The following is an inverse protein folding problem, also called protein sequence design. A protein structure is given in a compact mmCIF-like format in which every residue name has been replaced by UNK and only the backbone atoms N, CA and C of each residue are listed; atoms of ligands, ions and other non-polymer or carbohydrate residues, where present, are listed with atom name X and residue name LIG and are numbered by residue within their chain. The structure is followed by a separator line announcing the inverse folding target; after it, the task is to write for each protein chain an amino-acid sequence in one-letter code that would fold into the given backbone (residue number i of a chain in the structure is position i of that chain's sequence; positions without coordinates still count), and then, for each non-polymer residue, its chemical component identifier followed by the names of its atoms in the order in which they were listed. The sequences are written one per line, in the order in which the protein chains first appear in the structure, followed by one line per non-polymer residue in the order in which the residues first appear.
data_IF_296626251716
#
_entry.id   IF_296626251716
#
_cell.length_a   1.000
_cell.length_b   1.000
_cell.length_c   1.000
_cell.angle_alpha   90.00
_cell.angle_beta   90.00
_cell.angle_gamma   90.00
#
_symmetry.space_group_name_H-M   'P 1'
#
loop_
_entity.id
_entity.type
_entity.pdbx_description
1 polymer ?
#
# COMPACT_ATOMS: atom_id res chain seq x y z
N UNK A 1 38.39 -34.86 29.35
CA UNK A 1 38.05 -33.35 29.41
C UNK A 1 36.88 -32.90 28.62
N UNK A 2 35.72 -32.77 28.76
CA UNK A 2 34.22 -32.90 28.31
C UNK A 2 34.00 -31.40 27.28
N UNK A 3 33.80 -31.55 26.09
CA UNK A 3 33.86 -30.19 25.60
C UNK A 3 32.58 -29.64 25.04
N UNK A 4 31.89 -29.03 26.08
CA UNK A 4 30.25 -28.49 26.06
C UNK A 4 29.93 -28.00 24.87
N UNK A 5 28.79 -28.56 23.71
CA UNK A 5 28.65 -27.97 22.59
C UNK A 5 27.61 -27.35 23.06
N UNK A 6 27.71 -26.12 22.77
CA UNK A 6 26.47 -24.74 23.38
C UNK A 6 25.53 -24.77 21.62
N UNK A 7 24.67 -25.26 21.85
CA UNK A 7 23.51 -25.51 20.83
C UNK A 7 23.21 -23.33 20.80
N UNK A 8 23.32 -23.00 19.81
CA UNK A 8 23.00 -21.75 19.23
C UNK A 8 22.10 -21.99 18.71
N UNK A 9 20.69 -21.46 18.91
CA UNK A 9 19.51 -21.69 18.45
C UNK A 9 19.59 -20.08 16.76
N UNK A 10 18.96 -20.86 15.79
CA UNK A 10 18.58 -19.29 15.38
C UNK A 10 17.98 -18.74 15.51
N UNK A 11 17.51 -17.13 15.65
CA UNK A 11 16.93 -16.66 15.77
C UNK A 11 15.47 -16.82 14.81
N UNK A 12 14.46 -16.96 15.28
CA UNK A 12 13.03 -17.21 14.91
C UNK A 12 12.61 -16.18 14.33
N UNK A 13 12.63 -16.25 13.09
CA UNK A 13 11.75 -15.42 12.14
C UNK A 13 10.77 -16.10 11.99
N UNK A 14 9.56 -15.24 12.99
CA UNK A 14 8.34 -15.11 13.21
C UNK A 14 7.60 -14.33 12.17
N UNK A 15 7.36 -15.00 11.28
CA UNK A 15 6.22 -15.10 10.29
C UNK A 15 5.13 -15.65 10.57
N UNK A 16 4.18 -15.20 11.06
CA UNK A 16 3.16 -15.44 11.61
C UNK A 16 2.48 -16.13 10.08
N UNK A 17 2.31 -17.76 11.05
CA UNK A 17 0.89 -18.46 10.23
C UNK A 17 -0.61 -17.53 10.87
N UNK A 18 -1.57 -17.74 10.28
CA UNK A 18 -2.84 -17.20 10.71
C UNK A 18 -3.96 -18.65 11.17
N UNK A 19 -3.92 -18.30 12.24
CA UNK A 19 -5.16 -19.43 13.25
C UNK A 19 -6.61 -18.60 12.30
N UNK A 20 -6.73 -19.90 12.34
CA UNK A 20 -8.85 -19.40 11.57
C UNK A 20 -9.41 -19.65 12.95
N UNK A 21 -9.89 -18.55 13.35
CA UNK A 21 -10.39 -18.76 14.29
C UNK A 21 -11.82 -18.75 13.29
N UNK A 22 -13.15 -19.45 13.27
CA UNK A 22 -14.49 -19.51 13.07
C UNK A 22 -15.11 -18.62 13.82
N UNK A 23 -15.19 -17.75 13.11
CA UNK A 23 -16.86 -16.71 13.96
C UNK A 23 -17.66 -17.24 13.57
N UNK A 24 -18.83 -17.80 14.27
CA UNK A 24 -20.03 -17.97 13.82
C UNK A 24 -20.73 -16.68 13.65
N UNK A 25 -21.36 -16.24 12.66
CA UNK A 25 -22.11 -14.78 12.87
C UNK A 25 -23.94 -15.45 13.11
N UNK A 26 -24.54 -14.24 13.84
CA UNK A 26 -25.84 -14.87 14.16
C UNK A 26 -26.36 -13.65 13.21
N UNK A 27 -27.12 -14.52 12.70
CA UNK A 27 -28.36 -13.85 11.66
C UNK A 27 -29.76 -13.36 12.68
N UNK A 28 -29.65 -12.53 12.69
CA UNK A 28 -31.28 -11.63 13.17
C UNK A 28 -32.37 -11.25 11.73
N UNK A 29 -33.70 -11.88 12.59
CA UNK A 29 -34.66 -12.11 11.29
C UNK A 29 -35.42 -10.36 10.85
N UNK A 30 -35.65 -10.93 9.81
CA UNK A 30 -36.40 -9.89 8.89
C UNK A 30 -37.78 -9.82 9.68
N UNK A 31 -38.72 -8.80 9.27
CA UNK A 31 -39.97 -8.90 9.67
C UNK A 31 -40.58 -8.81 8.51
N UNK A 32 -41.47 -9.48 7.99
CA UNK A 32 -42.13 -9.82 7.35
C UNK A 32 -43.35 -8.39 7.18
N UNK A 33 -43.86 -8.04 6.25
CA UNK A 33 -44.91 -7.71 5.52
C UNK A 33 -46.34 -7.54 6.51
N UNK A 34 -47.10 -6.64 6.26
CA UNK A 34 -48.63 -6.77 5.93
C UNK A 34 -49.30 -5.61 5.53
N UNK A 35 -49.78 -5.52 4.38
CA UNK A 35 -51.04 -5.36 3.92
C UNK A 35 -51.83 -3.62 4.22
N UNK A 36 -52.04 -2.93 2.99
CA UNK A 36 -52.90 -1.60 2.64
C UNK A 36 -54.41 -2.08 3.11
N UNK A 37 -55.36 -1.35 2.98
CA UNK A 37 -56.40 -1.19 2.60
C UNK A 37 -56.26 0.31 1.76
N UNK A 38 -57.41 0.07 0.53
CA UNK A 38 -57.69 1.14 -0.28
C UNK A 38 -59.38 1.21 0.50
N UNK A 39 -59.89 2.35 0.41
CA UNK A 39 -61.09 3.67 0.70
C UNK A 39 -61.05 4.56 -0.24
N UNK A 40 -61.23 5.26 -1.33
CA UNK A 40 -62.54 5.98 -1.55
C UNK A 40 -62.57 7.28 -1.32
N UNK A 41 -62.79 8.10 -2.17
CA UNK A 41 -63.81 9.27 -1.37
C UNK A 41 -63.37 10.49 -1.99
N UNK A 42 -64.37 10.91 -3.52
CA UNK A 42 -64.08 12.06 -4.24
C UNK A 42 -65.03 13.22 -3.26
N UNK A 43 -64.36 14.52 -3.70
CA UNK A 43 -64.98 15.55 -3.97
C UNK A 43 -64.15 16.35 -4.75
N UNK A 44 -64.84 17.41 -5.28
CA UNK A 44 -63.98 18.39 -6.51
C UNK A 44 -64.17 19.88 -5.49
N UNK A 45 -63.96 21.08 -6.66
CA UNK A 45 -63.24 22.06 -5.82
C UNK A 45 -63.77 23.62 -5.41
N UNK A 46 -63.02 24.55 -4.86
CA UNK A 46 -62.94 25.68 -5.09
C UNK A 46 -62.04 26.46 -5.52
N UNK A 47 -61.99 27.39 -6.82
CA UNK A 47 -61.30 28.11 -6.95
C UNK A 47 -60.24 28.81 -6.73
N UNK A 48 -59.29 29.58 -7.57
CA UNK A 48 -58.43 30.75 -7.68
C UNK A 48 -57.85 31.36 -6.47
N UNK A 49 -56.98 31.38 -6.53
CA UNK A 49 -55.90 32.56 -5.69
C UNK A 49 -54.48 32.54 -6.01
N UNK A 50 -54.47 33.45 -7.22
CA UNK A 50 -53.14 34.30 -7.89
C UNK A 50 -52.07 34.31 -6.73
N UNK A 51 -51.46 33.45 -6.60
CA UNK A 51 -50.22 33.90 -5.55
C UNK A 51 -49.56 34.32 -6.62
N UNK A 52 -48.74 35.64 -7.08
CA UNK A 52 -47.57 36.30 -7.67
C UNK A 52 -46.40 35.45 -7.35
N UNK A 53 -45.49 34.36 -7.55
CA UNK A 53 -44.42 33.95 -7.94
C UNK A 53 -42.82 35.25 -7.92
N UNK A 54 -43.08 35.47 -6.80
CA UNK A 54 -41.80 36.27 -6.11
C UNK A 54 -40.50 35.24 -6.51
N UNK A 55 -39.80 35.63 -7.76
CA UNK A 55 -38.78 35.24 -8.38
C UNK A 55 -37.62 35.45 -6.99
N UNK A 56 -37.46 34.65 -6.11
CA UNK A 56 -36.28 34.03 -5.52
C UNK A 56 -35.12 34.19 -6.13
N UNK A 57 -34.59 35.29 -6.08
CA UNK A 57 -32.98 34.51 -6.30
C UNK A 57 -32.15 33.90 -5.53
N UNK A 58 -32.00 32.87 -6.42
CA UNK A 58 -31.73 31.32 -5.88
C UNK A 58 -30.02 31.90 -5.78
N UNK A 59 -29.55 32.53 -4.63
CA UNK A 59 -28.26 32.10 -4.64
C UNK A 59 -28.18 30.29 -4.44
N UNK A 60 -27.41 29.96 -5.39
CA UNK A 60 -26.59 28.84 -5.17
C UNK A 60 -25.62 29.48 -4.85
N UNK A 61 -24.91 29.01 -3.67
CA UNK A 61 -23.43 29.11 -3.43
C UNK A 61 -22.72 28.48 -4.98
N UNK A 62 -21.90 29.28 -5.31
CA UNK A 62 -20.95 28.85 -6.46
C UNK A 62 -20.00 28.16 -5.96
N UNK A 63 -20.36 26.86 -6.02
CA UNK A 63 -19.09 25.95 -5.55
C UNK A 63 -18.12 26.51 -6.51
N UNK A 64 -17.26 26.92 -5.21
CA UNK A 64 -15.68 27.18 -5.43
C UNK A 64 -14.90 25.97 -6.29
N UNK A 65 -15.02 25.39 -7.95
CA UNK A 65 -14.61 24.56 -8.09
C UNK A 65 -12.89 24.65 -7.37
N UNK A 66 -12.91 24.12 -6.68
CA UNK A 66 -11.05 23.65 -5.97
C UNK A 66 -10.41 22.98 -7.37
N UNK A 67 -9.68 24.23 -7.49
CA UNK A 67 -8.58 24.19 -8.95
C UNK A 67 -8.02 22.63 -8.39
N UNK A 68 -8.46 21.93 -9.78
CA UNK A 68 -7.56 20.24 -9.39
C UNK A 68 -6.04 20.86 -9.54
N UNK A 69 -4.93 19.94 -7.99
CA UNK A 69 -4.07 20.44 -8.00
C UNK A 69 -3.52 19.57 -9.21
N UNK A 70 -2.14 19.81 -9.54
CA UNK A 70 -1.56 18.95 -11.02
C UNK A 70 -0.44 18.40 -9.69
N UNK A 71 -0.29 17.04 -10.48
CA UNK A 71 0.21 16.34 -10.16
C UNK A 71 1.97 16.19 -9.03
N UNK A 72 2.40 17.68 -10.03
CA UNK A 72 3.99 17.88 -9.38
C UNK A 72 2.85 18.24 -7.52
N UNK A 73 2.43 19.66 -7.62
CA UNK A 73 1.95 19.94 -6.37
C UNK A 73 1.39 18.63 -5.20
N UNK A 74 0.98 17.42 -5.69
CA UNK A 74 0.61 16.68 -4.90
C UNK A 74 1.79 15.39 -4.57
N UNK A 75 3.09 15.38 -5.72
CA UNK A 75 3.94 14.48 -5.24
C UNK A 75 5.17 15.86 -4.21
N UNK A 76 5.08 17.26 -4.29
CA UNK A 76 5.42 17.74 -3.43
C UNK A 76 5.13 18.04 -1.68
N UNK A 77 4.07 17.99 -1.91
CA UNK A 77 3.10 17.74 -0.29
C UNK A 77 3.16 16.40 0.45
N UNK A 78 3.49 15.39 -0.75
CA UNK A 78 3.31 13.79 -0.24
C UNK A 78 5.09 14.10 0.20
N UNK A 79 6.01 14.02 -0.27
CA UNK A 79 7.61 14.56 -0.37
C UNK A 79 7.46 15.06 0.94
N UNK A 80 7.23 16.62 1.18
CA UNK A 80 6.95 16.97 2.88
C UNK A 80 6.07 16.81 3.55
N UNK A 81 5.71 15.54 3.61
CA UNK A 81 4.31 14.89 4.86
C UNK A 81 5.51 13.82 4.77
N UNK A 82 5.78 13.21 4.36
CA UNK A 82 6.82 11.33 4.96
C UNK A 82 7.76 12.39 5.47
N UNK A 83 8.74 13.47 4.88
CA UNK A 83 10.39 13.51 5.12
C UNK A 83 10.38 13.40 6.51
N UNK A 84 9.68 13.84 7.43
CA UNK A 84 10.07 13.96 9.19
C UNK A 84 9.88 12.37 9.63
N UNK A 85 9.01 11.89 9.02
CA UNK A 85 8.98 10.48 9.87
C UNK A 85 9.19 9.40 9.84
N UNK A 86 10.80 9.16 9.92
CA UNK A 86 11.85 8.09 9.70
C UNK A 86 11.55 7.09 8.79
N UNK A 87 11.11 6.86 7.72
CA UNK A 87 10.20 5.92 6.46
C UNK A 87 9.31 5.42 7.15
N UNK A 88 8.75 6.55 8.35
CA UNK A 88 7.00 6.04 9.26
C UNK A 88 7.25 5.47 10.17
N UNK A 89 8.69 4.91 10.77
CA UNK A 89 8.92 4.56 11.83
C UNK A 89 7.88 5.45 13.31
N UNK A 90 8.14 7.03 12.78
CA UNK A 90 7.59 7.91 13.86
C UNK A 90 6.43 8.36 13.68
N UNK A 91 5.67 7.91 12.60
CA UNK A 91 4.68 8.50 11.79
C UNK A 91 3.45 8.17 13.03
N UNK A 92 2.32 8.80 13.42
CA UNK A 92 0.99 8.94 13.97
C UNK A 92 -0.13 8.22 13.01
N UNK A 93 -1.19 7.71 13.91
CA UNK A 93 -2.21 7.72 12.71
C UNK A 93 -2.77 8.44 12.47
N UNK A 94 -2.89 9.75 12.95
CA UNK A 94 -3.42 11.44 12.29
C UNK A 94 -2.21 11.45 10.58
N UNK A 95 -1.04 11.24 10.99
CA UNK A 95 0.17 11.41 9.92
C UNK A 95 -0.12 9.94 8.91
N UNK A 96 -0.28 8.87 9.11
CA UNK A 96 -0.70 7.64 7.91
C UNK A 96 -1.83 7.94 7.55
N UNK A 97 -2.86 8.38 8.13
CA UNK A 97 -3.91 8.74 7.69
C UNK A 97 -3.98 10.13 6.29
N UNK A 98 -3.49 10.60 6.33
CA UNK A 98 -3.06 12.10 5.62
C UNK A 98 -1.89 11.68 4.56
N UNK A 99 -1.19 10.73 4.85
CA UNK A 99 0.11 10.19 4.11
C UNK A 99 -1.34 8.61 3.35
N UNK A 100 -1.99 8.71 3.48
CA UNK A 100 -2.82 7.72 2.75
C UNK A 100 -3.74 8.28 1.92
N UNK A 101 -4.65 9.45 2.01
CA UNK A 101 -4.71 10.37 1.11
C UNK A 101 -4.48 11.14 0.33
N UNK A 102 -3.38 11.57 0.73
CA UNK A 102 -2.49 12.26 -0.45
C UNK A 102 -1.97 11.05 -1.28
N UNK A 103 -1.29 9.69 -1.26
CA UNK A 103 -1.23 8.95 -1.72
C UNK A 103 -2.39 8.61 -3.17
N UNK A 104 -3.81 8.70 -2.20
CA UNK A 104 -4.59 8.34 -3.08
C UNK A 104 -5.28 9.42 -4.24
N UNK A 105 -5.05 10.56 -3.86
CA UNK A 105 -4.94 11.41 -4.92
C UNK A 105 -3.59 11.52 -6.03
N UNK A 106 -2.34 10.92 -5.97
CA UNK A 106 -1.60 10.33 -6.85
C UNK A 106 -2.38 9.33 -7.52
N UNK A 107 -2.33 8.15 -7.46
CA UNK A 107 -3.35 6.99 -7.76
C UNK A 107 -4.31 7.20 -8.58
N UNK A 108 -4.92 8.65 -8.41
CA UNK A 108 -6.39 8.65 -9.25
C UNK A 108 -5.60 9.32 -10.52
N UNK A 109 -4.60 9.95 -10.32
CA UNK A 109 -4.39 10.94 -11.29
C UNK A 109 -3.29 9.99 -12.58
N UNK A 110 -3.02 8.52 -11.94
CA UNK A 110 -1.91 7.45 -12.36
C UNK A 110 -2.15 7.53 -13.92
N UNK A 111 -1.36 7.95 -14.80
CA UNK A 111 -1.64 7.29 -16.31
C UNK A 111 -1.06 5.95 -16.57
N UNK A 112 -0.09 5.71 -15.81
CA UNK A 112 0.44 4.32 -16.59
C UNK A 112 -0.57 3.01 -15.37
N UNK A 113 -1.19 2.70 -16.41
CA UNK A 113 -2.33 1.40 -15.88
C UNK A 113 -1.63 0.11 -16.28
N UNK A 114 -0.88 -0.60 -17.11
CA UNK A 114 -0.28 -2.08 -17.11
C UNK A 114 1.13 -1.25 -16.27
N UNK A 115 1.96 -1.33 -15.51
CA UNK A 115 3.08 -0.72 -14.59
C UNK A 115 4.27 -1.71 -15.21
N UNK A 116 3.80 -3.35 -15.07
CA UNK A 116 4.59 -4.63 -15.24
C UNK A 116 4.85 -4.45 -16.65
N UNK A 117 4.49 -3.90 -17.51
CA UNK A 117 4.75 -3.45 -19.17
C UNK A 117 5.57 -2.39 -19.06
N UNK A 118 5.33 -1.64 -18.64
CA UNK A 118 6.48 0.03 -18.86
C UNK A 118 7.74 -0.45 -18.41
N UNK A 119 8.27 0.18 -18.64
CA UNK A 119 9.83 0.44 -18.35
C UNK A 119 10.06 0.96 -17.48
N UNK A 120 9.65 1.83 -16.84
CA UNK A 120 9.55 3.01 -15.59
C UNK A 120 9.88 2.05 -14.56
N UNK A 121 9.14 1.09 -14.65
CA UNK A 121 9.12 0.17 -12.98
C UNK A 121 10.45 -0.75 -12.68
N UNK A 122 10.95 -0.98 -13.92
CA UNK A 122 12.60 -1.39 -13.98
C UNK A 122 13.61 -0.70 -12.91
N UNK A 123 15.13 -1.23 -12.26
CA UNK A 123 15.61 -0.12 -11.92
C UNK A 123 15.59 -0.47 -10.19
N UNK A 124 16.56 0.16 -9.54
CA UNK A 124 16.16 0.47 -8.20
C UNK A 124 15.67 1.20 -7.43
N UNK A 125 14.83 1.18 -6.58
CA UNK A 125 13.71 2.37 -5.36
C UNK A 125 14.83 1.86 -4.31
N UNK A 126 14.00 3.22 -3.83
CA UNK A 126 14.37 3.24 -2.18
C UNK A 126 13.01 3.62 -1.60
N UNK A 127 12.53 3.08 -0.94
CA UNK A 127 12.25 3.19 -0.04
C UNK A 127 11.67 4.08 1.13
N UNK A 128 11.39 5.01 1.02
CA UNK A 128 11.16 6.64 1.55
C UNK A 128 9.79 6.76 2.84
N UNK A 129 8.86 5.74 2.62
CA UNK A 129 7.83 5.58 3.89
C UNK A 129 7.24 4.47 3.21
N UNK A 130 6.65 3.61 4.33
CA UNK A 130 5.67 2.82 4.84
C UNK A 130 4.82 2.60 6.06
N UNK A 131 3.54 1.80 5.58
CA UNK A 131 3.37 1.72 7.21
C UNK A 131 3.50 0.22 7.51
N UNK A 132 4.30 -0.61 6.71
CA UNK A 132 4.93 -1.92 7.35
C UNK A 132 5.94 -1.82 8.34
N UNK A 133 4.87 -2.72 9.87
CA UNK A 133 5.55 -2.67 10.98
C UNK A 133 6.60 -3.80 11.08
N UNK A 134 6.60 -4.87 9.83
CA UNK A 134 7.59 -5.46 10.07
C UNK A 134 9.06 -5.48 9.60
N UNK A 135 9.01 -4.11 8.47
CA UNK A 135 9.94 -3.70 7.75
C UNK A 135 10.72 -2.49 8.69
N UNK A 136 9.81 -1.61 9.41
CA UNK A 136 9.78 -0.76 10.56
C UNK A 136 10.78 -1.31 11.48
N UNK A 137 10.56 -2.53 12.05
CA UNK A 137 10.43 -3.06 13.12
C UNK A 137 10.32 -1.88 14.45
N UNK A 138 9.64 -1.45 14.49
CA UNK A 138 9.30 -0.47 15.29
C UNK A 138 9.33 -1.01 17.00
N UNK A 139 8.84 -2.12 17.09
CA UNK A 139 9.45 -3.16 18.39
C UNK A 139 10.39 -3.51 18.69
N UNK A 140 11.80 -3.13 17.71
CA UNK A 140 12.87 -3.14 18.85
C UNK A 140 13.86 -2.02 18.84
N UNK A 141 14.22 -1.66 20.19
CA UNK A 141 15.41 -0.81 20.11
C UNK A 141 15.56 0.12 18.89
N UNK A 142 15.38 1.12 18.94
CA UNK A 142 16.11 2.33 17.89
C UNK A 142 17.14 1.57 17.45
N UNK A 143 18.65 1.68 17.66
CA UNK A 143 19.71 1.40 18.05
C UNK A 143 19.89 -0.54 16.88
N UNK A 144 18.73 -1.40 16.96
CA UNK A 144 18.81 -2.74 16.42
C UNK A 144 16.87 -2.43 15.40
N UNK A 145 16.57 -1.42 14.63
CA UNK A 145 16.21 -1.16 13.81
C UNK A 145 17.06 -1.03 12.69
N UNK A 146 16.26 -1.07 11.20
CA UNK A 146 17.29 -0.65 10.09
C UNK A 146 17.02 0.63 10.08
N UNK A 147 18.18 1.70 10.24
CA UNK A 147 18.58 2.72 10.04
C UNK A 147 19.04 3.43 9.01
N UNK A 148 19.79 2.37 8.15
CA UNK A 148 20.16 2.59 6.75
C UNK A 148 19.21 2.62 5.51
N UNK A 149 19.49 2.76 4.36
CA UNK A 149 18.60 2.81 3.40
C UNK A 149 17.98 1.25 3.28
N UNK A 150 16.60 1.00 2.56
CA UNK A 150 16.00 -0.07 1.80
C UNK A 150 15.73 0.51 1.02
N UNK A 151 16.04 -0.43 -0.04
CA UNK A 151 15.90 -0.74 -1.59
C UNK A 151 15.10 -2.12 -1.75
N UNK A 152 14.34 -1.69 -2.88
CA UNK A 152 13.65 -2.80 -3.97
C UNK A 152 14.29 -2.20 -4.84
N UNK A 153 14.60 -3.40 -5.69
CA UNK A 153 14.52 -3.51 -7.33
C UNK A 153 13.72 -4.34 -7.91
N UNK A 154 13.00 -3.98 -9.22
CA UNK A 154 12.31 -4.92 -9.78
C UNK A 154 12.77 -5.03 -11.44
N UNK A 155 12.94 -6.28 -12.06
CA UNK A 155 13.21 -6.51 -13.43
C UNK A 155 11.70 -7.06 -13.97
N UNK A 156 10.96 -6.41 -14.73
CA UNK A 156 10.06 -6.52 -15.32
C UNK A 156 10.31 -7.85 -16.33
N UNK A 157 11.25 -8.00 -16.94
CA UNK A 157 11.60 -8.90 -18.06
C UNK A 157 12.03 -9.91 -18.27
N UNK A 158 12.80 -10.20 -17.03
CA UNK A 158 12.43 -11.41 -16.09
C UNK A 158 11.98 -11.84 -14.76
N UNK A 159 10.80 -10.83 -14.46
CA UNK A 159 9.61 -11.10 -13.26
C UNK A 159 10.41 -11.08 -12.16
N UNK A 160 11.66 -10.65 -11.77
CA UNK A 160 12.57 -10.62 -10.88
C UNK A 160 12.62 -8.96 -10.05
N UNK A 161 12.10 -9.67 -8.44
CA UNK A 161 12.49 -8.52 -7.77
C UNK A 161 14.11 -8.89 -6.65
N UNK A 162 14.32 -7.77 -5.72
CA UNK A 162 15.40 -8.04 -4.78
C UNK A 162 14.81 -6.29 -3.82
N UNK A 163 14.76 -7.06 -2.76
CA UNK A 163 14.97 -6.12 -1.52
C UNK A 163 16.17 -6.48 -0.75
N UNK A 164 16.56 -5.36 -0.14
CA UNK A 164 18.16 -5.06 0.47
C UNK A 164 18.21 -3.54 1.44
N UNK A 165 18.46 -4.18 2.25
CA UNK A 165 18.91 -3.51 3.37
C UNK A 165 20.64 -2.95 3.43
N UNK A 166 20.56 -1.78 4.12
CA UNK A 166 21.83 -1.63 4.30
C UNK A 166 22.35 -1.58 5.87
N UNK A 167 22.74 -0.82 6.67
CA UNK A 167 23.38 -0.68 7.57
C UNK A 167 21.88 -0.89 8.70
N UNK A 168 22.31 -1.61 9.71
CA UNK A 168 23.41 -2.57 10.23
C UNK A 168 23.37 -4.12 9.71
N UNK A 169 22.33 -4.44 8.91
CA UNK A 169 22.53 -6.13 8.74
C UNK A 169 22.86 -6.27 7.23
N UNK A 170 22.89 -5.84 6.23
CA UNK A 170 23.55 -5.79 5.05
C UNK A 170 22.02 -6.94 4.35
N UNK A 171 21.24 -7.19 5.28
CA UNK A 171 20.21 -8.58 4.12
C UNK A 171 20.05 -8.25 2.44
N UNK A 172 19.44 -9.14 2.25
CA UNK A 172 19.42 -9.56 0.92
C UNK A 172 18.21 -10.33 1.06
N UNK A 173 16.96 -10.02 -0.03
CA UNK A 173 16.04 -10.97 -0.40
C UNK A 173 15.37 -10.95 -1.93
N UNK A 174 15.60 -11.97 -2.46
CA UNK A 174 15.62 -12.11 -3.73
C UNK A 174 13.94 -13.06 -4.01
N UNK A 175 12.74 -12.62 -4.90
CA UNK A 175 11.97 -13.13 -5.14
C UNK A 175 11.77 -13.29 -6.87
N UNK A 176 10.42 -14.58 -7.16
CA UNK A 176 9.79 -14.24 -8.67
C UNK A 176 8.70 -13.57 -8.31
N UNK A 177 7.99 -12.74 -9.52
CA UNK A 177 7.18 -12.32 -9.38
C UNK A 177 6.18 -13.06 -10.67
N UNK A 178 5.23 -12.94 -9.70
CA UNK A 178 4.29 -14.30 -10.69
C UNK A 178 2.63 -12.97 -10.78
N UNK A 179 2.63 -12.47 -12.32
CA UNK A 179 1.68 -11.72 -12.89
C UNK A 179 -0.10 -12.58 -12.70
N UNK A 180 -0.40 -11.52 -11.38
CA UNK A 180 -2.08 -11.76 -11.30
C UNK A 180 -2.85 -10.98 -12.04
N UNK A 181 -2.91 -9.62 -12.39
CA UNK A 181 -3.35 -8.98 -13.47
C UNK A 181 -2.08 -7.81 -13.67
N UNK A 182 -2.42 -6.96 -14.84
CA UNK A 182 -1.92 -5.83 -15.01
C UNK A 182 -1.02 -5.00 -14.41
N UNK A 183 -1.74 -4.67 -12.71
CA UNK A 183 -0.66 -3.99 -11.72
C UNK A 183 -0.70 -4.77 -10.34
N UNK A 184 -1.13 -6.11 -10.31
CA UNK A 184 -0.91 -7.07 -9.15
C UNK A 184 -0.06 -8.54 -9.63
N UNK A 185 1.51 -8.58 -8.84
CA UNK A 185 1.94 -9.89 -8.38
C UNK A 185 2.05 -10.55 -7.35
N UNK A 186 2.26 -11.51 -7.43
CA UNK A 186 2.25 -12.57 -6.37
C UNK A 186 4.23 -12.64 -6.44
N UNK A 187 4.67 -12.00 -4.85
CA UNK A 187 5.72 -11.95 -4.91
C UNK A 187 6.13 -13.44 -4.20
N UNK A 188 7.08 -14.72 -4.59
CA UNK A 188 7.57 -15.18 -4.08
C UNK A 188 9.31 -15.31 -3.82
N UNK A 189 9.35 -15.57 -2.76
CA UNK A 189 10.86 -15.58 -1.89
C UNK A 189 11.22 -16.73 -2.54
N UNK A 190 12.65 -16.52 -2.83
CA UNK A 190 13.19 -17.53 -3.04
C UNK A 190 15.15 -17.96 -2.47
N UNK A 191 15.67 -16.99 -2.27
CA UNK A 191 16.94 -16.85 -1.34
C UNK A 191 16.87 -15.86 -0.70
N UNK A 192 17.34 -15.91 0.60
CA UNK A 192 17.87 -14.62 1.32
C UNK A 192 19.53 -15.04 1.51
N UNK A 193 19.78 -13.55 1.84
CA UNK A 193 21.48 -13.60 1.99
C UNK A 193 21.58 -12.56 3.38
N UNK A 194 22.12 -13.12 4.22
CA UNK A 194 22.64 -13.00 5.85
C UNK A 194 23.15 -11.61 5.53
N UNK A 195 23.90 -10.38 6.18
CA UNK A 195 25.31 -9.84 5.94
C UNK A 195 25.71 -9.85 4.43
N UNK A 196 24.78 -10.01 3.43
CA UNK A 196 24.92 -9.52 2.19
C UNK A 196 25.92 -10.93 1.51
N UNK A 197 26.22 -12.48 2.19
CA UNK A 197 27.11 -13.14 2.02
C UNK A 197 26.77 -14.29 1.99
N UNK A 198 26.10 -14.76 3.39
CA UNK A 198 25.50 -16.22 3.40
C UNK A 198 24.40 -16.17 2.78
N UNK A 199 24.13 -17.04 1.86
CA UNK A 199 22.60 -17.61 1.40
C UNK A 199 21.96 -18.68 1.84
N UNK A 200 20.70 -18.53 1.97
CA UNK A 200 20.22 -19.12 2.64
C UNK A 200 18.63 -19.21 2.02
N UNK A 201 18.63 -20.45 1.35
CA UNK A 201 16.81 -20.46 0.39
C UNK A 201 15.49 -20.52 1.29
N UNK A 202 15.11 -19.74 0.70
CA UNK A 202 13.69 -19.41 1.38
C UNK A 202 13.09 -20.83 1.55
N UNK A 203 12.22 -21.13 2.87
CA UNK A 203 11.65 -21.95 2.85
C UNK A 203 10.44 -22.01 1.94
N UNK A 204 10.25 -22.05 0.98
CA UNK A 204 9.09 -21.67 0.17
C UNK A 204 7.31 -21.30 0.57
N UNK A 205 7.83 -20.86 1.84
CA UNK A 205 6.60 -19.62 2.60
C UNK A 205 6.31 -18.65 2.48
N UNK A 206 7.25 -18.09 2.31
CA UNK A 206 6.84 -16.33 1.62
C UNK A 206 6.60 -16.10 1.26
N UNK A 207 5.32 -15.41 0.71
CA UNK A 207 4.57 -15.16 -0.31
C UNK A 207 3.92 -14.01 -0.05
N UNK A 208 3.40 -12.96 -0.66
CA UNK A 208 2.82 -11.57 -0.47
C UNK A 208 2.14 -11.23 -1.91
N UNK A 209 1.09 -10.74 -1.93
CA UNK A 209 0.85 -9.75 -3.00
C UNK A 209 1.39 -8.03 -3.10
N UNK A 210 1.81 -7.75 -4.20
CA UNK A 210 2.12 -6.28 -4.34
C UNK A 210 1.46 -5.48 -5.50
N UNK A 211 1.12 -4.64 -5.25
CA UNK A 211 -0.13 -3.79 -5.98
C UNK A 211 0.52 -2.72 -6.16
N UNK A 212 0.96 -2.05 -7.87
CA UNK A 212 1.05 -1.10 -8.22
C UNK A 212 0.49 -0.12 -8.49
N UNK A 213 -0.02 0.88 -7.74
CA UNK A 213 -1.19 1.80 -7.77
C UNK A 213 -0.88 2.90 -8.64
N UNK A 214 0.73 3.59 -8.48
CA UNK A 214 1.30 4.90 -8.65
C UNK A 214 2.41 4.48 -9.50
N UNK A 215 2.81 5.08 -10.62
CA UNK A 215 4.45 5.01 -11.20
C UNK A 215 4.39 6.05 -12.05
N UNK A 216 5.80 6.57 -11.64
CA UNK A 216 6.35 7.95 -12.59
C UNK A 216 7.81 7.21 -13.35
N UNK A 217 8.62 8.08 -13.68
CA UNK A 217 9.84 8.46 -13.74
C UNK A 217 10.79 8.68 -12.45
N UNK A 218 10.17 9.23 -11.20
CA UNK A 218 10.57 9.19 -10.14
C UNK A 218 9.73 8.74 -8.58
N UNK A 219 8.92 8.79 -8.57
CA UNK A 219 8.02 7.85 -7.68
C UNK A 219 7.14 7.05 -8.22
N UNK A 220 6.98 5.58 -7.32
CA UNK A 220 6.26 3.86 -7.09
C UNK A 220 5.84 4.46 -6.14
N UNK A 221 4.20 4.37 -6.09
CA UNK A 221 3.53 3.54 -4.71
C UNK A 221 3.02 2.26 -4.93
N UNK A 222 2.87 1.58 -3.54
CA UNK A 222 2.53 0.34 -3.97
C UNK A 222 1.74 -0.16 -3.00
N UNK A 223 0.81 -1.29 -3.05
CA UNK A 223 -0.12 -1.67 -1.72
C UNK A 223 0.06 -3.08 -1.94
N UNK A 224 0.64 -3.65 -0.46
CA UNK A 224 0.30 -4.57 0.03
C UNK A 224 -0.86 -5.46 0.51
N UNK A 225 -1.19 -6.92 0.10
CA UNK A 225 -2.31 -7.50 0.64
C UNK A 225 -2.70 -7.67 2.22
N UNK A 226 -1.76 -7.07 3.22
CA UNK A 226 -2.02 -6.31 4.77
C UNK A 226 -2.31 -5.07 4.69
N UNK A 227 -2.77 -4.36 3.55
CA UNK A 227 -2.97 -3.33 3.31
C UNK A 227 -1.82 -1.91 3.65
N UNK A 228 -0.61 -2.75 3.56
CA UNK A 228 0.35 -1.79 4.10
C UNK A 228 0.46 -1.11 2.65
N UNK A 229 1.15 0.06 3.05
CA UNK A 229 1.62 1.27 1.84
C UNK A 229 3.00 1.39 2.03
N UNK A 230 3.87 1.30 0.48
CA UNK A 230 4.89 1.68 0.29
C UNK A 230 5.14 2.79 -0.68
N UNK A 231 6.09 3.59 -0.41
CA UNK A 231 6.31 4.89 -1.40
C UNK A 231 7.76 4.64 -1.48
N UNK A 232 8.06 4.58 -2.93
CA UNK A 232 9.53 4.49 -2.90
C UNK A 232 10.13 5.60 -4.78
N UNK A 233 11.53 5.93 -4.35
CA UNK A 233 11.90 6.94 -5.05
C UNK A 233 12.48 6.25 -5.96
N UNK A 234 13.12 6.66 -7.50
CA UNK A 234 13.67 5.97 -8.30
C UNK A 234 15.38 6.35 -7.66
N UNK A 235 16.36 5.60 -7.60
CA UNK A 235 17.54 5.91 -7.16
C UNK A 235 18.50 5.36 -8.76
N UNK A 236 17.93 4.50 -8.79
CA UNK A 236 19.24 3.99 -10.39
C UNK A 236 18.03 3.44 -11.43
N UNK A 237 17.68 3.69 -12.29
CA UNK A 237 16.82 3.02 -13.29
C UNK A 237 17.32 1.85 -14.61
N UNK A 238 18.88 2.21 -14.13
CA UNK A 238 20.10 1.10 -14.92
C UNK A 238 19.98 -0.63 -14.09
N UNK A 239 19.79 -0.23 -12.82
CA UNK A 239 19.83 -1.51 -12.05
C UNK A 239 19.26 -2.58 -12.69
N UNK A 240 19.57 -4.06 -12.21
CA UNK A 240 19.30 -5.27 -12.88
C UNK A 240 19.65 -5.76 -11.83
N UNK A 241 18.69 -6.70 -11.31
CA UNK A 241 18.78 -7.98 -10.11
C UNK A 241 19.19 -9.40 -10.74
N UNK A 242 20.24 -9.77 -10.36
CA UNK A 242 21.30 -10.64 -10.53
C UNK A 242 20.27 -11.77 -11.10
N UNK A 243 20.52 -12.26 -12.05
CA UNK A 243 20.11 -14.01 -12.43
C UNK A 243 20.85 -14.82 -11.80
N UNK A 244 19.63 -16.03 -11.22
CA UNK A 244 20.49 -16.89 -10.82
C UNK A 244 21.33 -17.41 -11.31
N UNK A 245 22.59 -17.65 -11.10
CA UNK A 245 23.64 -18.76 -11.59
C UNK A 245 23.26 -19.83 -10.79
#
# INVERSE_FOLDING_TARGET
MALASSHLAPPSASLLAPRSLHLVRPQLPFPSSSRRPRKTGAAAPPEAASLRWRAGVSFFPSFLKKKARSREEIKEELLEAIAPLDRGADATPDDQERIDQIARELEAVNTVKEPFKSDLINGKWELIYTTSRSILQVQRPKFLRPNGEIYQAINADTLRAQNMETWPYFNQVTANLVPLNAKRVNVQFDTFKIFGLIPIKAPGRGRGELEITYLDKEIRISRGDKGNLFILKMVDPSYRVPVRG
#
